data_IF_806169845859
#
_entry.id   IF_806169845859
#
_cell.length_a   1.000
_cell.length_b   1.000
_cell.length_c   1.000
_cell.angle_alpha   90.00
_cell.angle_beta   90.00
_cell.angle_gamma   90.00
#
_symmetry.space_group_name_H-M   'P 1'
#
loop_
_entity.id
_entity.type
_entity.pdbx_description
1 polymer ?
#
# COMPACT_ATOMS: atom_id res chain seq x y z
N UNK A 1 -27.49 29.54 21.25
CA UNK A 1 -26.27 28.56 21.03
C UNK A 1 -26.88 27.11 20.82
N UNK A 2 -26.49 26.40 19.78
CA UNK A 2 -26.78 25.10 19.58
C UNK A 2 -26.51 23.84 20.76
N UNK A 3 -27.80 23.35 21.44
CA UNK A 3 -27.91 22.68 22.36
C UNK A 3 -26.60 21.59 22.70
N UNK A 4 -26.14 22.26 23.89
CA UNK A 4 -24.29 21.77 24.62
C UNK A 4 -24.02 20.34 24.51
N UNK A 5 -25.41 20.14 24.98
CA UNK A 5 -25.48 17.99 25.02
C UNK A 5 -25.70 17.14 23.86
N UNK A 6 -26.18 17.61 22.75
CA UNK A 6 -26.07 17.31 21.86
C UNK A 6 -24.69 17.16 20.67
N UNK A 7 -23.75 18.52 21.20
CA UNK A 7 -22.70 18.58 20.66
C UNK A 7 -21.66 17.44 21.36
N UNK A 8 -21.86 17.74 22.37
CA UNK A 8 -20.52 16.41 23.57
C UNK A 8 -21.34 15.33 23.17
N UNK A 9 -22.56 15.07 22.86
CA UNK A 9 -22.55 13.33 22.40
C UNK A 9 -22.22 13.36 21.35
N UNK A 10 -22.35 14.12 20.58
CA UNK A 10 -21.96 13.95 19.32
C UNK A 10 -20.42 13.61 18.89
N UNK A 11 -19.72 14.60 19.34
CA UNK A 11 -18.20 14.24 19.39
C UNK A 11 -17.99 12.71 20.41
N UNK A 12 -18.44 12.86 21.12
CA UNK A 12 -18.34 11.46 21.80
C UNK A 12 -18.66 10.23 21.12
N UNK A 13 -19.22 10.12 20.50
CA UNK A 13 -19.71 9.40 19.08
C UNK A 13 -18.45 9.24 17.70
N UNK A 14 -18.20 10.22 17.55
CA UNK A 14 -17.13 10.63 16.91
C UNK A 14 -15.49 10.01 17.10
N UNK A 15 -15.42 10.10 18.06
CA UNK A 15 -14.24 9.91 19.25
C UNK A 15 -13.76 8.31 18.75
N UNK A 16 -15.10 7.59 19.19
CA UNK A 16 -15.55 5.92 19.40
C UNK A 16 -15.63 5.62 17.86
N UNK A 17 -16.18 6.29 16.88
CA UNK A 17 -15.89 5.84 15.41
C UNK A 17 -14.71 5.97 14.93
N UNK A 18 -13.81 7.10 15.34
CA UNK A 18 -12.04 7.13 15.15
C UNK A 18 -11.42 5.36 16.04
N UNK A 19 -11.87 5.32 17.09
CA UNK A 19 -11.05 4.24 17.63
C UNK A 19 -11.51 3.03 17.04
N UNK A 20 -12.84 2.68 16.44
CA UNK A 20 -12.98 1.63 15.64
C UNK A 20 -12.50 1.29 13.99
N UNK A 21 -12.20 2.68 13.45
CA UNK A 21 -11.84 2.64 12.69
C UNK A 21 -9.38 2.67 12.92
N UNK A 22 -9.21 3.20 14.34
CA UNK A 22 -7.82 2.86 14.80
C UNK A 22 -7.59 1.31 14.60
N UNK A 23 -8.70 0.38 14.92
CA UNK A 23 -8.46 -1.44 15.42
C UNK A 23 -8.34 -1.79 14.23
N UNK A 24 -9.08 -0.52 13.01
CA UNK A 24 -9.16 -1.92 12.33
C UNK A 24 -7.85 -1.77 11.10
N UNK A 25 -7.26 -0.34 11.14
CA UNK A 25 -5.87 -0.18 11.26
C UNK A 25 -4.79 -1.37 11.25
N UNK A 26 -5.30 -1.68 13.09
CA UNK A 26 -3.95 -2.47 13.60
C UNK A 26 -4.45 -3.71 12.82
N UNK A 27 -5.34 -4.45 12.61
CA UNK A 27 -5.71 -5.55 12.02
C UNK A 27 -4.90 -5.76 10.16
N UNK A 28 -5.13 -4.55 9.61
CA UNK A 28 -4.31 -4.33 8.65
C UNK A 28 -2.57 -4.51 8.33
N UNK A 29 -2.35 -3.53 9.74
CA UNK A 29 -0.82 -3.68 10.07
C UNK A 29 -0.34 -4.48 10.36
N UNK A 30 -0.97 -5.49 11.24
CA UNK A 30 -0.58 -6.89 11.67
C UNK A 30 -0.91 -7.42 10.31
N UNK A 31 -1.84 -7.98 9.77
CA UNK A 31 -1.75 -8.51 8.25
C UNK A 31 -0.85 -8.42 7.36
N UNK A 32 -0.52 -6.69 7.29
CA UNK A 32 1.00 -5.99 6.36
C UNK A 32 2.15 -6.85 6.82
N UNK A 33 2.50 -6.88 8.07
CA UNK A 33 3.37 -7.11 8.78
C UNK A 33 4.34 -6.23 8.64
N UNK A 34 3.24 -4.70 9.01
CA UNK A 34 4.18 -3.71 9.09
C UNK A 34 5.20 -3.57 10.27
N UNK A 35 6.13 -2.23 10.45
CA UNK A 35 6.63 -2.30 11.65
C UNK A 35 5.88 -2.47 12.95
N UNK A 36 6.30 -2.80 14.06
CA UNK A 36 5.69 -2.53 15.40
C UNK A 36 5.22 -0.97 16.08
N UNK A 37 6.28 -0.17 15.75
CA UNK A 37 5.98 1.18 16.30
C UNK A 37 4.99 1.28 15.88
N UNK A 38 4.01 1.88 14.27
CA UNK A 38 2.87 1.67 14.06
C UNK A 38 1.81 1.00 14.73
N UNK A 39 1.57 0.05 14.81
CA UNK A 39 0.70 -1.19 15.93
C UNK A 39 0.89 -0.09 16.91
N UNK A 40 1.92 -0.22 17.86
CA UNK A 40 1.78 0.83 18.84
C UNK A 40 1.34 1.65 19.09
N UNK A 41 1.42 2.68 18.06
CA UNK A 41 1.08 3.82 17.67
C UNK A 41 -0.26 4.09 17.55
N UNK A 42 -1.27 2.97 16.80
CA UNK A 42 -2.35 2.86 16.37
C UNK A 42 -3.07 2.02 17.79
N UNK A 43 -2.71 1.63 18.43
CA UNK A 43 -2.88 1.11 20.05
C UNK A 43 -3.43 1.61 21.37
N UNK A 44 -2.46 2.69 21.02
CA UNK A 44 -2.26 4.32 21.96
C UNK A 44 -3.48 5.42 21.31
N UNK A 45 -3.43 5.43 20.36
CA UNK A 45 -4.25 6.10 19.71
C UNK A 45 -6.13 5.66 19.50
N UNK A 46 -6.52 4.30 19.87
CA UNK A 46 -7.28 3.66 20.33
C UNK A 46 -7.84 3.91 21.65
N UNK A 47 -6.73 3.88 22.55
CA UNK A 47 -7.05 3.72 23.89
C UNK A 47 -7.23 5.82 24.47
N UNK A 48 -6.80 6.73 23.90
CA UNK A 48 -7.00 7.75 23.93
C UNK A 48 -8.13 7.96 23.48
N UNK A 49 -8.99 7.82 22.32
CA UNK A 49 -10.07 7.87 21.36
C UNK A 49 -11.19 7.27 22.46
N UNK A 50 -11.07 6.21 22.75
CA UNK A 50 -11.84 5.23 23.20
C UNK A 50 -12.36 5.75 24.69
N UNK A 51 -11.13 6.40 25.52
CA UNK A 51 -11.27 6.99 27.24
C UNK A 51 -12.13 8.31 26.77
N UNK A 52 -11.56 8.95 25.72
CA UNK A 52 -12.24 10.44 25.52
C UNK A 52 -13.80 10.27 25.32
N UNK A 53 -13.91 9.47 24.59
CA UNK A 53 -15.36 9.07 23.75
C UNK A 53 -16.48 8.92 24.60
N UNK A 54 -15.74 7.73 25.75
CA UNK A 54 -16.30 7.48 26.44
C UNK A 54 -16.54 8.36 28.16
N UNK A 55 -15.83 9.60 28.43
CA UNK A 55 -15.93 10.20 28.97
C UNK A 55 -16.49 11.66 28.87
N UNK A 56 -16.85 11.86 27.33
CA UNK A 56 -17.67 12.44 26.48
C UNK A 56 -18.98 12.05 26.86
N UNK A 57 -19.15 10.87 26.37
CA UNK A 57 -20.62 10.33 26.44
C UNK A 57 -21.47 10.09 27.97
N UNK A 58 -20.30 10.09 29.10
CA UNK A 58 -20.80 9.80 30.44
C UNK A 58 -21.37 11.50 30.94
N UNK A 59 -20.22 12.39 30.53
CA UNK A 59 -20.46 13.80 30.46
C UNK A 59 -21.67 15.03 30.25
N UNK A 60 -22.34 14.04 28.92
CA UNK A 60 -22.95 14.44 28.15
C UNK A 60 -24.67 13.86 29.07
N UNK A 61 -24.48 13.39 29.74
CA UNK A 61 -25.36 13.13 31.09
C UNK A 61 -25.59 13.86 31.95
N UNK A 62 -24.72 14.82 32.62
CA UNK A 62 -24.35 15.34 34.03
C UNK A 62 -25.49 16.84 33.77
N UNK A 63 -25.52 17.58 34.49
CA UNK A 63 -26.19 18.69 34.53
C UNK A 63 -25.34 19.79 33.91
N UNK A 64 -26.23 21.00 33.05
CA UNK A 64 -25.98 22.05 32.48
C UNK A 64 -24.86 23.04 33.16
N UNK A 65 -24.79 23.64 34.21
CA UNK A 65 -24.08 23.70 35.29
C UNK A 65 -22.32 23.49 35.51
N UNK A 66 -22.29 21.66 35.37
CA UNK A 66 -21.70 21.00 35.58
C UNK A 66 -20.61 21.01 34.05
N UNK A 67 -21.51 20.91 32.95
CA UNK A 67 -20.83 21.21 31.44
C UNK A 67 -20.44 22.46 31.43
N UNK A 68 -20.75 23.41 31.87
CA UNK A 68 -20.32 24.40 31.77
C UNK A 68 -19.40 24.57 32.40
N UNK A 69 -19.35 23.99 33.15
CA UNK A 69 -17.96 24.47 34.10
C UNK A 69 -16.81 23.61 33.74
N UNK A 70 -17.09 22.39 32.77
CA UNK A 70 -15.89 21.10 32.27
C UNK A 70 -15.73 21.87 30.49
N UNK A 71 -16.37 22.73 30.47
CA UNK A 71 -16.28 23.08 28.64
C UNK A 71 -14.90 23.19 28.02
N UNK A 72 -13.71 24.16 28.84
CA UNK A 72 -12.73 24.32 28.64
C UNK A 72 -11.67 22.76 28.17
N UNK A 73 -12.20 21.86 29.02
CA UNK A 73 -11.20 20.71 29.60
C UNK A 73 -11.89 19.72 28.16
N UNK A 74 -12.92 19.74 27.99
CA UNK A 74 -14.15 19.19 26.85
C UNK A 74 -13.14 19.64 25.18
N UNK A 75 -13.18 20.85 25.44
CA UNK A 75 -12.61 21.60 24.19
C UNK A 75 -10.89 21.07 23.56
N UNK A 76 -10.27 21.22 24.87
CA UNK A 76 -9.04 20.31 24.68
C UNK A 76 -8.83 19.06 25.01
N UNK A 77 -9.50 17.95 25.08
CA UNK A 77 -9.39 17.17 24.87
C UNK A 77 -9.99 16.56 23.31
N UNK A 78 -11.19 17.36 23.10
CA UNK A 78 -11.73 17.00 21.52
C UNK A 78 -10.47 17.61 20.63
N UNK A 79 -9.33 18.39 20.79
CA UNK A 79 -8.77 18.99 20.54
C UNK A 79 -7.23 17.92 20.37
N UNK A 80 -7.18 17.40 21.33
CA UNK A 80 -5.75 16.38 21.09
C UNK A 80 -6.35 15.14 20.86
N UNK A 81 -7.73 14.50 21.21
CA UNK A 81 -8.34 13.39 19.95
C UNK A 81 -8.06 13.71 18.42
N UNK A 82 -8.60 14.75 17.97
CA UNK A 82 -9.02 14.96 16.88
C UNK A 82 -6.76 15.46 15.85
N UNK A 83 -6.16 15.95 16.92
CA UNK A 83 -5.25 16.60 16.25
C UNK A 83 -3.91 14.61 16.85
N UNK A 84 -4.03 14.56 17.49
CA UNK A 84 -3.35 12.91 17.66
C UNK A 84 -3.57 11.97 16.37
N UNK A 85 -5.16 11.91 16.20
CA UNK A 85 -5.33 11.19 14.67
C UNK A 85 -5.39 11.40 13.86
N UNK A 86 -4.68 12.59 13.32
CA UNK A 86 -4.44 13.72 12.31
C UNK A 86 -2.86 13.03 12.04
N UNK A 87 -2.51 13.27 13.25
CA UNK A 87 -1.01 12.79 13.15
C UNK A 87 -0.80 11.86 12.74
N UNK A 88 -1.28 10.50 13.21
CA UNK A 88 -1.36 9.07 12.98
C UNK A 88 -2.10 8.68 11.43
N UNK A 89 -2.65 9.89 10.72
CA UNK A 89 -2.95 9.59 9.56
C UNK A 89 -2.15 10.05 8.45
N UNK A 90 -1.00 10.68 8.93
CA UNK A 90 0.14 11.22 8.38
C UNK A 90 1.05 10.34 8.17
N UNK A 91 1.09 9.92 9.03
CA UNK A 91 2.34 9.19 9.29
C UNK A 91 1.79 7.76 8.55
N UNK A 92 0.46 6.98 8.75
CA UNK A 92 0.30 6.17 7.94
C UNK A 92 -0.05 6.50 6.38
N UNK A 93 -0.10 7.67 5.76
CA UNK A 93 -0.18 7.99 4.69
C UNK A 93 1.73 8.35 4.06
N UNK A 94 2.49 8.89 4.82
CA UNK A 94 3.84 8.72 4.64
C UNK A 94 4.42 7.39 4.69
N UNK A 95 4.32 5.86 4.99
CA UNK A 95 4.51 5.11 5.04
C UNK A 95 3.90 3.97 4.35
N UNK A 96 2.20 4.40 3.81
CA UNK A 96 2.09 3.90 2.08
C UNK A 96 2.57 4.26 1.37
N UNK A 97 2.81 5.72 1.01
CA UNK A 97 3.37 6.47 0.05
C UNK A 97 4.88 6.01 0.11
N UNK A 98 5.68 6.12 0.78
CA UNK A 98 6.86 5.66 0.54
C UNK A 98 7.13 3.82 0.30
N UNK A 99 6.03 3.30 1.09
CA UNK A 99 6.19 1.63 0.35
C UNK A 99 5.65 1.81 -0.57
N UNK A 100 4.60 2.73 -1.26
CA UNK A 100 4.40 2.97 -2.65
C UNK A 100 5.61 2.95 -4.09
N UNK A 101 6.45 3.66 -3.55
CA UNK A 101 7.53 4.24 -3.86
C UNK A 101 8.64 3.11 -3.92
N UNK A 102 8.80 2.95 -2.61
CA UNK A 102 9.58 1.47 -2.80
C UNK A 102 9.28 -0.02 -3.45
N UNK A 103 8.01 0.08 -3.33
CA UNK A 103 7.74 -0.93 -4.53
C UNK A 103 8.20 -0.58 -6.11
N UNK A 104 7.55 0.19 -6.16
CA UNK A 104 7.38 1.04 -7.94
C UNK A 104 9.32 1.02 -8.08
N UNK A 105 9.97 1.13 -7.34
CA UNK A 105 11.55 1.15 -7.03
C UNK A 105 12.07 -0.22 -7.19
N UNK A 106 11.09 -1.35 -6.41
CA UNK A 106 11.78 -2.30 -6.33
C UNK A 106 11.29 -3.21 -7.43
N UNK A 107 9.91 -2.96 -8.19
CA UNK A 107 9.74 -3.35 -9.54
C UNK A 107 10.14 -2.82 -11.01
N UNK A 108 10.55 -1.95 -10.74
CA UNK A 108 11.56 -1.29 -11.90
C UNK A 108 12.95 -1.72 -11.63
N UNK A 109 13.52 -2.06 -10.65
CA UNK A 109 14.60 -2.53 -10.35
C UNK A 109 14.91 -3.89 -10.99
N UNK A 110 13.64 -4.68 -10.64
CA UNK A 110 13.24 -6.64 -10.71
C UNK A 110 13.38 -6.45 -12.66
N UNK A 111 12.47 -5.43 -12.65
CA UNK A 111 12.27 -5.88 -14.18
C UNK A 111 13.62 -5.27 -14.79
N UNK A 112 14.40 -4.54 -14.52
CA UNK A 112 15.85 -4.22 -14.93
C UNK A 112 16.99 -5.35 -14.79
N UNK A 113 16.61 -5.94 -13.24
CA UNK A 113 17.24 -7.07 -12.79
C UNK A 113 17.39 -8.43 -13.69
N UNK A 114 15.97 -8.49 -14.22
CA UNK A 114 15.11 -9.74 -15.33
C UNK A 114 15.46 -8.94 -16.39
N UNK A 115 16.24 -7.93 -16.99
CA UNK A 115 16.17 -7.45 -18.22
C UNK A 115 17.78 -8.21 -18.59
N UNK A 116 18.34 -8.12 -17.69
CA UNK A 116 20.02 -8.49 -17.65
C UNK A 116 19.94 -9.75 -17.25
N UNK A 117 18.77 -10.37 -16.60
CA UNK A 117 18.69 -12.34 -16.15
C UNK A 117 17.78 -12.62 -16.99
N UNK A 118 17.59 -11.97 -18.04
CA UNK A 118 16.43 -13.18 -19.09
C UNK A 118 17.02 -14.37 -19.00
N UNK A 119 17.22 -15.14 -17.63
CA UNK A 119 17.41 -16.87 -17.57
C UNK A 119 16.68 -17.55 -19.23
N UNK A 120 17.19 -17.93 -19.72
CA UNK A 120 17.26 -18.58 -20.67
C UNK A 120 16.81 -20.16 -20.64
N UNK A 121 16.28 -20.34 -19.25
CA UNK A 121 15.81 -21.74 -18.88
C UNK A 121 14.53 -20.79 -18.74
N UNK A 122 13.99 -20.10 -18.12
CA UNK A 122 12.04 -20.08 -17.79
C UNK A 122 11.50 -19.92 -18.46
N UNK A 123 12.05 -18.93 -19.62
CA UNK A 123 10.82 -18.33 -20.69
C UNK A 123 10.03 -19.43 -20.76
N UNK A 124 8.90 -18.88 -20.73
CA UNK A 124 7.47 -19.69 -21.47
C UNK A 124 7.24 -20.27 -22.74
N UNK A 125 6.90 -20.86 -22.83
CA UNK A 125 6.49 -21.61 -24.99
C UNK A 125 6.25 -20.78 -25.87
N UNK A 126 5.78 -19.37 -24.97
CA UNK A 126 5.74 -18.11 -25.84
C UNK A 126 6.42 -17.25 -26.07
N UNK A 127 7.29 -17.24 -25.14
CA UNK A 127 8.64 -16.26 -25.36
C UNK A 127 9.55 -17.09 -26.48
N UNK A 128 9.86 -18.44 -26.00
CA UNK A 128 10.66 -19.13 -27.09
C UNK A 128 10.34 -18.65 -28.45
N UNK A 129 8.92 -18.98 -28.59
CA UNK A 129 8.11 -19.07 -29.79
C UNK A 129 8.94 -17.41 -30.43
N UNK A 130 8.42 -16.73 -29.55
CA UNK A 130 8.86 -15.00 -29.94
C UNK A 130 10.12 -15.05 -30.51
N UNK A 131 10.99 -15.29 -29.76
CA UNK A 131 12.63 -15.53 -29.79
C UNK A 131 12.72 -15.92 -31.27
N UNK A 132 12.23 -16.97 -31.10
CA UNK A 132 12.70 -18.06 -32.21
C UNK A 132 11.91 -17.50 -33.50
N UNK A 133 10.91 -16.97 -33.62
CA UNK A 133 10.57 -16.27 -34.76
C UNK A 133 11.30 -14.80 -35.21
N UNK A 134 11.81 -14.37 -34.05
CA UNK A 134 13.05 -12.91 -34.23
C UNK A 134 14.30 -13.43 -34.87
N UNK A 135 14.59 -14.02 -34.73
CA UNK A 135 15.91 -15.07 -34.88
C UNK A 135 15.83 -15.75 -36.10
N UNK A 136 14.91 -16.90 -36.99
CA UNK A 136 14.58 -16.85 -38.47
C UNK A 136 14.05 -15.46 -39.13
N UNK A 137 13.56 -14.44 -38.41
CA UNK A 137 13.69 -13.39 -39.47
C UNK A 137 14.58 -12.57 -39.32
N UNK A 138 15.69 -12.68 -38.69
CA UNK A 138 17.02 -12.11 -38.84
C UNK A 138 18.09 -13.50 -39.83
N UNK A 139 17.73 -14.13 -39.79
CA UNK A 139 18.57 -15.19 -41.03
C UNK A 139 18.25 -15.11 -42.38
N UNK A 140 16.41 -14.54 -42.49
CA UNK A 140 15.92 -14.71 -43.77
C UNK A 140 16.25 -13.01 -44.07
N UNK A 141 16.55 -12.29 -43.80
CA UNK A 141 17.10 -10.92 -43.57
C UNK A 141 18.67 -11.11 -44.44
N UNK A 142 19.32 -12.01 -43.73
CA UNK A 142 20.94 -12.19 -44.28
C UNK A 142 21.02 -13.04 -45.17
N UNK A 143 19.28 -13.66 -45.51
CA UNK A 143 19.71 -14.62 -47.00
C UNK A 143 18.84 -14.03 -48.04
N UNK A 144 18.40 -12.74 -47.72
CA UNK A 144 17.72 -11.69 -49.02
C UNK A 144 18.58 -10.71 -48.90
N UNK A 145 20.11 -10.66 -48.35
CA UNK A 145 21.18 -9.75 -48.53
C UNK A 145 22.25 -10.33 -49.51
N UNK A 146 22.02 -12.29 -49.21
CA UNK A 146 23.17 -12.83 -49.86
C UNK A 146 24.45 -12.88 -49.01
N UNK A 147 24.55 -12.63 -47.70
CA UNK A 147 24.86 -12.44 -46.69
C UNK A 147 25.36 -14.44 -46.25
N UNK A 148 24.27 -15.29 -47.00
CA UNK A 148 24.29 -16.84 -46.65
C UNK A 148 23.63 -17.53 -47.58
N UNK A 149 24.06 -18.53 -47.87
CA UNK A 149 23.27 -19.84 -48.95
C UNK A 149 22.07 -20.18 -48.62
N UNK A 150 21.16 -20.95 -49.09
CA UNK A 150 19.78 -21.20 -49.27
C UNK A 150 20.12 -22.70 -48.30
N UNK A 151 21.45 -23.28 -48.88
CA UNK A 151 21.51 -23.90 -47.77
C UNK A 151 22.02 -24.53 -46.67
N UNK A 152 22.83 -23.38 -46.33
CA UNK A 152 23.29 -22.42 -45.00
C UNK A 152 22.22 -21.95 -44.05
N UNK A 153 21.53 -21.17 -44.33
CA UNK A 153 20.01 -21.00 -43.99
C UNK A 153 18.91 -22.01 -43.24
N UNK A 154 18.65 -23.10 -43.96
CA UNK A 154 18.54 -24.14 -43.51
C UNK A 154 18.98 -25.15 -42.55
N UNK A 155 20.46 -25.41 -42.67
CA UNK A 155 21.17 -25.50 -41.56
C UNK A 155 21.07 -24.89 -40.44
N UNK A 156 21.25 -23.30 -40.44
CA UNK A 156 21.37 -22.64 -39.13
C UNK A 156 20.00 -22.19 -38.78
N UNK A 157 18.69 -22.09 -39.57
CA UNK A 157 17.23 -22.58 -38.79
C UNK A 157 17.16 -24.17 -38.08
N UNK A 158 17.42 -24.88 -38.70
CA UNK A 158 17.39 -26.20 -37.88
C UNK A 158 18.25 -26.41 -37.01
N UNK A 159 19.39 -26.09 -36.76
CA UNK A 159 19.94 -26.07 -35.58
C UNK A 159 19.50 -25.32 -34.09
N UNK A 160 19.10 -23.78 -34.85
CA UNK A 160 17.95 -22.83 -34.41
C UNK A 160 16.94 -23.66 -33.29
N UNK A 161 16.14 -24.22 -34.20
CA UNK A 161 14.65 -25.31 -33.80
C UNK A 161 14.76 -26.12 -32.86
N UNK A 162 16.12 -27.03 -33.27
CA UNK A 162 16.63 -28.17 -32.49
C UNK A 162 17.10 -27.87 -30.55
N UNK A 163 17.46 -26.08 -30.83
CA UNK A 163 18.06 -26.03 -29.49
C UNK A 163 17.17 -25.30 -28.48
N UNK A 164 16.10 -25.48 -28.94
CA UNK A 164 14.32 -25.19 -28.27
C UNK A 164 13.47 -26.20 -28.07
N UNK A 165 13.97 -27.05 -28.82
CA UNK A 165 13.12 -28.59 -28.77
C UNK A 165 13.53 -29.14 -27.38
#
# INVERSE_FOLDING_TARGET
>A
MKDPRKTILISGIICLVIAILASVNIYLDIVRSLPIYLIVYDAISIIISFGIGIYMIVVSRLDLKKLIKQQKVFLVLTFIAIFGSFITFLITFYTNFVLSSFLRYRVIYRKQANTDVIDIENATIQDKADYLAKEIAKLEKKKEKGEISEEEFLKLKSELINKFL
#
